data_IF_330903085641
#
_entry.id   IF_330903085641
#
_cell.length_a   1.000
_cell.length_b   1.000
_cell.length_c   1.000
_cell.angle_alpha   90.00
_cell.angle_beta   90.00
_cell.angle_gamma   90.00
#
_symmetry.space_group_name_H-M   'P 1'
#
loop_
_entity.id
_entity.type
_entity.pdbx_description
1 polymer ?
#
# COMPACT_ATOMS: atom_id res chain seq x y z
N UNK A 1 -24.81 2.24 -0.53
CA UNK A 1 -23.81 3.48 0.29
C UNK A 1 -23.69 4.21 -1.06
N UNK A 2 -23.63 5.69 -0.97
CA UNK A 2 -22.69 6.33 -1.69
C UNK A 2 -21.60 7.41 -0.99
N UNK A 3 -20.74 8.15 -1.54
CA UNK A 3 -19.43 7.72 -1.04
C UNK A 3 -19.41 9.09 -0.25
N UNK A 4 -20.34 9.60 0.11
CA UNK A 4 -20.63 10.73 1.45
C UNK A 4 -20.91 9.76 2.49
N UNK A 5 -21.96 8.59 2.51
CA UNK A 5 -22.14 7.73 3.45
C UNK A 5 -20.83 6.81 3.82
N UNK A 6 -20.46 6.25 2.85
CA UNK A 6 -18.86 5.52 2.92
C UNK A 6 -18.21 6.15 3.63
N UNK A 7 -17.52 7.89 3.59
CA UNK A 7 -16.68 8.58 3.61
C UNK A 7 -17.04 8.44 5.31
N UNK A 8 -18.71 8.77 5.74
CA UNK A 8 -18.61 9.04 7.06
C UNK A 8 -18.71 7.75 8.00
N UNK A 9 -19.33 6.51 7.35
CA UNK A 9 -19.23 5.26 8.16
C UNK A 9 -17.49 5.09 8.19
N UNK A 10 -16.51 5.39 7.49
CA UNK A 10 -15.10 4.86 7.43
C UNK A 10 -14.67 5.90 8.37
N UNK A 11 -14.70 6.79 8.71
CA UNK A 11 -14.06 7.82 10.27
C UNK A 11 -14.40 7.13 11.19
N UNK A 12 -15.80 6.43 11.37
CA UNK A 12 -15.70 5.90 12.59
C UNK A 12 -15.53 4.49 12.64
N UNK A 13 -15.32 3.95 11.35
CA UNK A 13 -14.48 2.41 11.09
C UNK A 13 -13.53 2.21 11.31
N UNK A 14 -12.59 3.05 10.77
CA UNK A 14 -10.85 3.45 10.91
C UNK A 14 -10.54 2.48 12.74
N UNK A 15 -9.39 1.54 12.51
CA UNK A 15 -8.81 0.98 13.42
C UNK A 15 -8.58 1.96 15.15
N UNK A 16 -7.49 2.76 13.70
CA UNK A 16 -6.90 3.96 15.05
C UNK A 16 -7.16 4.84 14.76
N UNK A 17 -7.50 5.59 16.45
CA UNK A 17 -8.05 7.44 16.07
C UNK A 17 -7.35 7.87 15.66
N UNK A 18 -5.99 7.88 15.47
CA UNK A 18 -5.23 8.80 14.48
C UNK A 18 -4.92 8.62 13.56
N UNK A 19 -5.14 8.99 12.28
CA UNK A 19 -4.98 8.43 11.06
C UNK A 19 -3.16 8.56 10.69
N UNK A 20 -2.61 8.32 9.64
CA UNK A 20 -1.19 9.01 9.34
C UNK A 20 -0.99 8.20 7.52
N UNK A 21 0.30 8.78 7.30
CA UNK A 21 0.57 8.44 5.72
C UNK A 21 2.04 7.27 6.02
N UNK A 22 1.60 6.95 4.73
CA UNK A 22 3.23 5.64 4.29
C UNK A 22 3.52 6.80 3.28
N UNK A 23 4.79 6.55 2.85
CA UNK A 23 5.47 6.90 1.80
C UNK A 23 6.56 6.01 0.83
N UNK A 24 6.27 6.07 -0.46
CA UNK A 24 7.65 5.44 -1.18
C UNK A 24 8.69 6.42 -1.55
N UNK A 25 10.04 5.85 -1.27
CA UNK A 25 11.32 6.00 -1.49
C UNK A 25 11.93 5.38 -2.24
N UNK A 26 12.39 5.67 -3.73
CA UNK A 26 13.14 5.02 -4.41
C UNK A 26 13.62 5.72 -5.52
N UNK A 27 14.34 5.42 -6.67
CA UNK A 27 14.76 6.14 -7.60
C UNK A 27 15.22 5.30 -8.46
N UNK A 28 15.40 5.40 -9.58
CA UNK A 28 15.79 4.68 -11.31
C UNK A 28 17.03 4.19 -10.96
N UNK A 29 17.44 4.46 -10.25
CA UNK A 29 19.45 3.75 -10.23
C UNK A 29 19.24 2.69 -9.16
N UNK A 30 18.05 2.85 -8.67
CA UNK A 30 18.70 2.09 -6.90
C UNK A 30 20.02 2.37 -6.26
N UNK A 31 20.16 3.98 -6.58
CA UNK A 31 21.04 4.69 -5.87
C UNK A 31 20.64 4.82 -4.33
N UNK A 32 21.49 3.89 -2.76
CA UNK A 32 21.01 3.77 -2.17
C UNK A 32 21.68 5.67 -0.95
N UNK A 33 22.50 6.20 -1.46
CA UNK A 33 22.30 7.78 -1.02
C UNK A 33 21.57 8.46 -0.96
N UNK A 34 20.80 8.52 -2.35
CA UNK A 34 19.90 9.31 -2.68
C UNK A 34 18.56 8.67 -2.02
N UNK A 35 18.42 7.30 -1.76
CA UNK A 35 17.04 6.73 -1.10
C UNK A 35 17.34 7.21 0.61
N UNK A 36 19.34 7.29 1.12
CA UNK A 36 18.92 7.33 2.77
C UNK A 36 18.45 8.98 2.87
N UNK A 37 18.47 9.61 1.74
CA UNK A 37 18.39 11.60 1.99
C UNK A 37 17.11 11.28 1.73
N UNK A 38 16.12 10.85 0.87
CA UNK A 38 14.81 11.19 0.53
C UNK A 38 14.04 10.81 1.66
N UNK A 39 14.99 9.25 2.49
CA UNK A 39 13.70 8.72 3.53
C UNK A 39 14.33 9.55 4.92
N UNK A 40 15.10 10.30 4.60
CA UNK A 40 15.23 11.61 6.03
C UNK A 40 14.35 12.49 6.30
N UNK A 41 14.11 13.10 5.10
CA UNK A 41 13.36 14.29 4.25
C UNK A 41 11.66 13.57 5.04
N UNK A 42 11.71 12.38 4.18
CA UNK A 42 10.13 11.89 4.16
C UNK A 42 9.83 11.63 5.86
N UNK A 43 11.03 11.10 6.89
CA UNK A 43 10.75 11.06 8.08
C UNK A 43 10.50 12.56 9.33
N UNK A 44 10.67 13.44 8.28
CA UNK A 44 11.08 14.81 8.90
C UNK A 44 9.67 15.33 8.67
N UNK A 45 8.55 15.20 7.16
CA UNK A 45 7.72 16.02 6.58
C UNK A 45 6.69 14.73 7.46
N UNK A 46 6.76 13.60 8.22
CA UNK A 46 5.47 13.34 9.43
C UNK A 46 5.43 11.62 8.78
N UNK A 47 5.68 11.11 7.72
CA UNK A 47 5.46 9.51 7.38
C UNK A 47 5.95 8.44 8.30
N UNK A 48 5.34 7.98 8.65
CA UNK A 48 4.78 7.02 10.08
C UNK A 48 5.78 5.18 9.59
N UNK A 49 5.16 5.55 8.08
CA UNK A 49 5.82 3.67 7.53
C UNK A 49 6.39 4.40 5.81
N UNK A 50 7.92 3.90 5.08
CA UNK A 50 7.95 4.20 4.63
C UNK A 50 9.02 2.76 3.70
N UNK A 51 8.60 3.18 2.18
CA UNK A 51 8.71 1.44 1.45
C UNK A 51 9.57 1.85 0.15
N UNK A 52 10.06 0.99 -0.16
CA UNK A 52 11.36 1.19 -1.24
C UNK A 52 11.02 -0.19 -1.80
N UNK A 53 11.11 -0.39 -3.54
CA UNK A 53 11.76 -1.24 -4.20
C UNK A 53 12.65 -1.45 -5.14
N UNK A 54 12.91 -1.98 -5.95
CA UNK A 54 14.36 -2.25 -7.12
C UNK A 54 13.83 -1.82 -8.45
N UNK A 55 14.71 -1.22 -9.34
CA UNK A 55 14.77 -1.50 -10.45
C UNK A 55 15.47 -2.51 -10.75
N UNK A 56 16.56 -2.93 -10.04
CA UNK A 56 17.26 -4.08 -10.08
C UNK A 56 17.19 -5.23 -9.10
N UNK A 57 16.40 -6.40 -8.80
CA UNK A 57 16.43 -7.23 -7.78
C UNK A 57 17.42 -7.25 -6.74
N UNK A 58 18.49 -7.47 -7.33
CA UNK A 58 19.73 -7.84 -6.50
C UNK A 58 20.38 -6.43 -5.82
N UNK A 59 19.48 -5.45 -6.10
CA UNK A 59 19.95 -4.18 -5.40
C UNK A 59 19.08 -4.00 -3.65
N UNK A 60 18.36 -4.79 -3.84
CA UNK A 60 17.05 -5.07 -2.51
C UNK A 60 17.84 -5.07 -1.15
N UNK A 61 18.89 -5.75 -0.69
CA UNK A 61 19.89 -5.75 0.21
C UNK A 61 19.92 -3.74 0.62
N UNK A 62 20.21 -3.04 -0.63
CA UNK A 62 21.12 -1.97 -0.48
C UNK A 62 20.01 -0.85 0.20
N UNK A 63 18.79 -1.09 -0.82
CA UNK A 63 17.76 -0.11 -0.78
C UNK A 63 17.38 -0.12 0.35
N UNK A 64 16.97 -1.69 1.12
CA UNK A 64 16.47 -1.71 2.26
C UNK A 64 17.09 -0.91 3.52
N UNK A 65 18.78 -1.17 3.55
CA UNK A 65 19.26 -0.66 4.43
C UNK A 65 19.71 0.76 4.27
N UNK A 66 19.42 1.42 3.23
CA UNK A 66 19.37 3.01 2.95
C UNK A 66 18.34 3.21 3.67
N UNK A 67 17.51 2.99 2.76
CA UNK A 67 15.56 3.26 3.65
C UNK A 67 15.72 3.32 5.63
N UNK A 68 16.31 2.26 5.55
CA UNK A 68 15.92 1.92 7.12
C UNK A 68 16.72 3.21 7.99
N UNK A 69 18.41 3.47 7.35
CA UNK A 69 19.12 4.40 8.01
C UNK A 69 18.66 5.91 8.00
N UNK A 70 18.34 6.10 6.49
CA UNK A 70 17.53 7.44 6.17
C UNK A 70 16.29 7.69 6.92
N UNK A 71 15.51 6.74 6.90
CA UNK A 71 14.66 6.68 7.91
C UNK A 71 14.33 7.18 9.82
N UNK A 72 15.60 6.55 10.02
CA UNK A 72 15.83 6.52 11.49
C UNK A 72 16.62 8.05 11.98
N UNK A 73 17.32 8.76 10.60
CA UNK A 73 17.85 9.91 10.52
C UNK A 73 17.02 10.93 10.30
N UNK A 74 15.96 11.06 9.70
CA UNK A 74 15.19 11.88 9.57
C UNK A 74 14.16 11.36 11.02
N UNK A 75 13.98 10.87 11.34
CA UNK A 75 12.56 10.80 12.39
C UNK A 75 12.92 9.06 13.32
N UNK A 76 13.54 9.00 14.06
CA UNK A 76 13.61 7.43 14.95
C UNK A 76 12.34 7.17 15.43
N UNK A 77 11.83 5.84 14.59
CA UNK A 77 10.88 4.99 14.91
C UNK A 77 9.83 4.74 13.57
N UNK A 78 10.36 5.35 12.87
CA UNK A 78 9.54 5.46 11.28
C UNK A 78 9.53 4.03 10.87
N UNK A 79 8.62 3.41 10.65
CA UNK A 79 8.96 1.79 10.01
C UNK A 79 9.02 1.50 8.38
N UNK A 80 10.44 0.66 7.92
CA UNK A 80 10.61 0.58 6.99
C UNK A 80 10.35 -0.77 6.34
N UNK A 81 10.18 -0.69 5.03
CA UNK A 81 10.10 -2.17 4.04
C UNK A 81 10.48 -2.00 2.92
N UNK A 82 11.15 -3.30 2.24
CA UNK A 82 12.26 -3.26 0.65
C UNK A 82 10.87 -4.68 0.16
N UNK A 83 10.09 -4.28 -0.47
CA UNK A 83 8.84 -4.71 -1.39
C UNK A 83 9.64 -5.32 -2.73
N UNK A 84 9.69 -6.78 -2.30
CA UNK A 84 10.09 -7.68 -3.32
C UNK A 84 9.37 -9.16 -3.47
N UNK A 85 9.88 -10.13 -3.64
CA UNK A 85 9.77 -11.63 -4.44
C UNK A 85 9.54 -11.60 -2.24
N UNK A 86 8.84 -12.39 -2.31
CA UNK A 86 8.04 -13.17 -0.45
C UNK A 86 9.03 -13.22 -0.50
N UNK A 87 9.54 -14.55 -0.70
CA UNK A 87 10.98 -15.65 0.10
C UNK A 87 12.44 -14.85 0.55
N UNK A 88 11.99 -13.91 -0.78
CA UNK A 88 13.63 -12.68 -1.01
C UNK A 88 13.20 -11.55 0.35
N UNK A 89 11.90 -11.31 0.16
CA UNK A 89 11.61 -10.11 1.43
C UNK A 89 11.78 -10.43 3.05
N UNK A 90 11.09 -11.88 3.09
CA UNK A 90 11.31 -12.49 4.25
C UNK A 90 12.66 -12.81 5.06
N UNK A 91 13.71 -12.87 4.07
CA UNK A 91 14.97 -13.04 3.92
C UNK A 91 15.60 -11.67 4.59
N UNK A 92 15.31 -11.01 3.59
CA UNK A 92 15.83 -9.65 4.26
C UNK A 92 15.60 -8.97 5.26
N UNK A 93 13.88 -9.23 5.73
CA UNK A 93 13.47 -9.04 7.08
C UNK A 93 14.00 -9.90 8.45
N UNK A 94 14.47 -11.25 7.53
CA UNK A 94 14.83 -12.25 8.96
C UNK A 94 16.82 -12.17 9.30
N UNK A 95 17.43 -10.94 7.93
CA UNK A 95 18.51 -10.26 8.30
C UNK A 95 18.40 -8.97 9.17
N UNK A 96 17.12 -8.28 9.29
CA UNK A 96 16.99 -7.44 10.33
C UNK A 96 17.55 -5.63 9.53
N UNK A 97 17.29 -6.02 7.99
CA UNK A 97 17.01 -5.44 6.77
C UNK A 97 15.69 -4.27 6.66
N UNK A 98 14.45 -4.81 7.36
CA UNK A 98 13.17 -4.23 7.12
C UNK A 98 12.55 -4.56 8.29
N UNK A 99 11.67 -3.27 8.77
CA UNK A 99 11.07 -3.38 10.26
C UNK A 99 9.80 -3.78 10.29
N UNK A 100 8.92 -4.04 8.96
CA UNK A 100 7.83 -4.57 8.14
C UNK A 100 7.47 -5.05 7.17
N UNK A 101 6.65 -5.90 6.36
CA UNK A 101 6.41 -6.35 4.81
C UNK A 101 4.71 -5.75 4.88
N UNK A 102 4.63 -5.46 3.92
CA UNK A 102 2.96 -4.85 3.27
C UNK A 102 2.72 -5.54 2.13
N UNK A 103 3.54 -5.91 0.93
CA UNK A 103 3.36 -6.31 -0.53
C UNK A 103 3.43 -7.81 -0.20
N UNK A 104 2.91 -8.08 0.72
CA UNK A 104 2.75 -9.94 0.71
C UNK A 104 1.04 -10.32 0.19
N UNK A 105 1.09 -10.36 -1.16
CA UNK A 105 -0.30 -10.22 -1.97
C UNK A 105 -1.20 -11.42 -1.79
N UNK A 106 -2.39 -11.04 -1.58
CA UNK A 106 -3.61 -12.25 -1.65
C UNK A 106 -4.85 -11.80 -3.42
N UNK A 107 -5.04 -12.71 -3.86
CA UNK A 107 -5.97 -12.62 -4.85
C UNK A 107 -7.64 -13.55 -4.71
N UNK A 108 -8.54 -13.04 -5.47
CA UNK A 108 -9.45 -13.60 -5.23
C UNK A 108 -10.31 -14.35 -5.88
N UNK A 109 -9.12 -15.01 -7.14
CA UNK A 109 -9.87 -15.95 -7.56
C UNK A 109 -8.14 -17.03 -7.52
N UNK A 110 -8.69 -17.87 -7.51
CA UNK A 110 -7.95 -19.66 -7.45
C UNK A 110 -6.35 -19.29 -8.79
N UNK A 111 -7.32 -19.42 -9.47
CA UNK A 111 -6.17 -19.33 -10.70
C UNK A 111 -5.42 -18.00 -11.07
N UNK A 112 -5.66 -16.69 -10.37
CA UNK A 112 -5.03 -15.49 -10.36
C UNK A 112 -4.21 -15.69 -8.53
N UNK A 113 -4.41 -16.50 -7.83
CA UNK A 113 -3.08 -16.80 -6.75
C UNK A 113 -2.40 -17.24 -6.51
N UNK A 114 -2.62 -18.66 -7.87
CA UNK A 114 -1.69 -19.52 -8.16
C UNK A 114 -0.80 -19.01 -9.76
N UNK A 115 -1.16 -17.91 -9.98
CA UNK A 115 -0.29 -16.91 -10.90
C UNK A 115 0.36 -16.07 -10.06
N UNK A 116 0.35 -15.76 -9.02
CA UNK A 116 0.65 -14.90 -7.89
C UNK A 116 1.88 -15.55 -6.85
N UNK A 117 1.80 -17.44 -7.47
CA UNK A 117 3.09 -18.34 -6.79
C UNK A 117 2.28 -18.63 -5.69
N UNK A 118 1.15 -18.51 -5.28
CA UNK A 118 0.76 -18.32 -3.63
C UNK A 118 -0.73 -19.46 -3.64
N UNK A 119 -0.86 -19.64 -2.27
CA UNK A 119 -2.05 -20.27 -2.24
C UNK A 119 -2.45 -19.77 -0.40
N UNK A 120 -4.13 -19.65 -0.22
CA UNK A 120 -4.17 -19.42 1.19
C UNK A 120 -3.69 -19.60 2.11
N UNK A 121 -2.88 -21.41 1.53
CA UNK A 121 -2.21 -21.84 2.89
C UNK A 121 -1.06 -21.11 3.33
N UNK A 122 -0.47 -21.24 2.10
CA UNK A 122 1.10 -20.25 1.97
C UNK A 122 1.21 -18.59 2.35
N UNK A 123 0.32 -18.40 1.83
CA UNK A 123 0.18 -16.82 2.27
C UNK A 123 0.25 -16.64 4.20
N UNK A 124 -1.37 -17.53 4.59
CA UNK A 124 -1.62 -18.20 6.33
C UNK A 124 -0.02 -18.32 6.95
N UNK A 125 0.35 -19.30 6.56
CA UNK A 125 2.09 -19.72 7.08
C UNK A 125 3.11 -18.40 6.65
N UNK A 126 3.38 -17.63 5.94
CA UNK A 126 4.12 -16.50 5.51
C UNK A 126 3.61 -15.78 6.90
N UNK A 127 2.27 -15.16 7.19
CA UNK A 127 2.05 -14.22 7.77
C UNK A 127 2.62 -14.61 8.99
N UNK A 128 2.14 -15.85 9.50
CA UNK A 128 2.88 -16.45 10.81
C UNK A 128 4.50 -16.28 10.82
N UNK A 129 5.10 -16.72 9.70
CA UNK A 129 6.78 -16.50 9.60
C UNK A 129 7.37 -15.45 10.03
N UNK A 130 6.27 -14.06 9.57
CA UNK A 130 6.95 -12.69 10.17
C UNK A 130 6.57 -12.51 11.11
N UNK A 131 5.53 -12.64 11.92
CA UNK A 131 4.98 -12.73 13.14
C UNK A 131 5.65 -13.31 14.08
N UNK A 132 6.11 -14.83 13.78
CA UNK A 132 7.17 -15.90 14.43
C UNK A 132 8.59 -14.82 15.00
N UNK A 133 9.29 -13.70 13.48
CA UNK A 133 10.40 -13.54 13.89
C UNK A 133 10.05 -11.73 14.80
N UNK A 134 8.56 -11.52 14.99
CA UNK A 134 8.45 -10.23 15.70
C UNK A 134 8.38 -9.06 14.78
N UNK A 135 7.64 -9.25 13.38
CA UNK A 135 7.79 -8.38 12.42
C UNK A 135 6.50 -8.17 12.27
N UNK A 136 6.44 -6.68 12.23
CA UNK A 136 4.93 -6.25 11.77
C UNK A 136 5.07 -6.52 10.34
N UNK A 137 3.61 -7.33 9.78
CA UNK A 137 3.58 -7.38 8.34
C UNK A 137 1.89 -6.72 8.28
N UNK A 138 1.35 -6.79 6.64
CA UNK A 138 0.03 -7.13 6.67
C UNK A 138 -0.21 -7.42 5.48
N UNK A 139 -1.24 -7.92 4.45
CA UNK A 139 -1.53 -8.57 3.47
C UNK A 139 -1.49 -6.99 2.49
N UNK A 140 -1.62 -7.21 0.87
CA UNK A 140 -1.91 -6.39 0.01
C UNK A 140 -3.09 -6.87 -0.79
N UNK A 141 -4.10 -6.41 -1.19
CA UNK A 141 -5.00 -6.62 -2.38
C UNK A 141 -5.58 -5.70 -3.13
N UNK A 142 -6.91 -5.59 -3.83
CA UNK A 142 -7.01 -4.51 -4.13
C UNK A 142 -8.12 -4.58 -5.47
N UNK A 143 -9.06 -4.01 -5.70
CA UNK A 143 -10.08 -4.44 -6.88
C UNK A 143 -9.22 -4.12 -8.08
N UNK A 144 -9.61 -4.93 -9.26
CA UNK A 144 -8.82 -5.16 -10.58
C UNK A 144 -8.03 -6.26 -10.78
N UNK A 145 -7.13 -7.17 -9.58
CA UNK A 145 -6.35 -7.42 -10.09
C UNK A 145 -6.67 -8.70 -10.47
N UNK A 146 -7.79 -9.49 -10.68
CA UNK A 146 -8.25 -10.45 -11.16
C UNK A 146 -8.33 -10.61 -12.51
N UNK A 147 -8.75 -8.98 -12.55
CA UNK A 147 -9.03 -8.88 -14.21
C UNK A 147 -7.98 -8.44 -14.99
N UNK A 148 -6.89 -7.95 -14.37
CA UNK A 148 -5.45 -7.66 -14.84
C UNK A 148 -4.76 -8.75 -14.99
N UNK A 149 -4.73 -10.05 -14.20
CA UNK A 149 -4.06 -11.03 -14.19
C UNK A 149 -4.81 -12.28 -15.24
N UNK A 150 -6.40 -11.92 -15.80
CA UNK A 150 -7.03 -12.65 -16.91
C UNK A 150 -7.90 -13.19 -16.11
N UNK A 151 -7.83 -13.84 -15.26
CA UNK A 151 -9.17 -14.32 -14.42
C UNK A 151 -10.17 -14.41 -13.31
N UNK A 152 -11.16 -13.40 -13.93
CA UNK A 152 -11.97 -12.77 -12.91
C UNK A 152 -13.12 -13.31 -12.48
N UNK A 153 -13.19 -14.68 -13.31
CA UNK A 153 -14.89 -15.64 -13.19
C UNK A 153 -15.79 -14.95 -13.10
N UNK A 154 -15.86 -13.90 -14.32
CA UNK A 154 -17.47 -13.34 -14.18
C UNK A 154 -17.90 -12.53 -12.34
N UNK A 155 -16.93 -12.28 -12.03
CA UNK A 155 -17.40 -11.60 -11.24
C UNK A 155 -16.95 -10.15 -10.85
N UNK A 156 -18.01 -9.23 -10.11
CA UNK A 156 -17.54 -7.76 -10.18
C UNK A 156 -16.24 -8.11 -9.20
N UNK A 157 -15.36 -7.06 -9.58
CA UNK A 157 -14.14 -6.47 -8.69
C UNK A 157 -13.91 -6.02 -7.05
N UNK A 158 -15.52 -5.47 -6.92
CA UNK A 158 -15.65 -5.21 -5.72
C UNK A 158 -16.14 -6.93 -4.68
N UNK A 159 -16.66 -7.88 -5.49
CA UNK A 159 -16.89 -8.80 -4.74
C UNK A 159 -15.84 -9.75 -4.77
N UNK A 160 -14.87 -9.76 -6.06
CA UNK A 160 -13.58 -10.34 -5.66
C UNK A 160 -12.57 -10.24 -4.62
N UNK A 161 -12.46 -8.28 -4.32
CA UNK A 161 -12.01 -8.10 -3.35
C UNK A 161 -12.35 -8.18 -2.08
N UNK A 162 -13.62 -8.96 -1.91
CA UNK A 162 -14.06 -8.83 -0.79
C UNK A 162 -13.98 -10.11 -0.02
N UNK A 163 -13.48 -11.13 -1.03
CA UNK A 163 -12.71 -13.02 -0.52
C UNK A 163 -11.46 -12.36 -0.23
N UNK A 164 -10.91 -11.24 -1.20
CA UNK A 164 -9.29 -10.82 -0.37
C UNK A 164 -9.59 -10.51 0.90
N UNK A 165 -10.28 -9.33 1.33
CA UNK A 165 -10.74 -8.93 2.75
C UNK A 165 -10.95 -10.40 3.57
N UNK A 166 -11.83 -10.97 3.11
CA UNK A 166 -12.04 -12.29 4.22
C UNK A 166 -11.12 -13.15 4.12
N UNK A 167 -9.98 -13.53 2.93
CA UNK A 167 -8.55 -14.22 3.56
C UNK A 167 -7.31 -13.47 3.96
N UNK A 168 -7.76 -12.40 3.97
CA UNK A 168 -6.96 -11.58 5.41
C UNK A 168 -7.16 -11.87 6.95
N UNK A 169 -8.76 -11.64 6.67
CA UNK A 169 -9.24 -11.33 8.27
C UNK A 169 -8.93 -13.33 8.44
N UNK A 170 -9.18 -14.12 7.67
CA UNK A 170 -8.89 -15.53 8.02
C UNK A 170 -8.05 -16.01 8.43
N UNK A 171 -7.01 -15.40 7.39
CA UNK A 171 -5.63 -15.41 8.18
C UNK A 171 -4.99 -14.78 9.31
N UNK A 172 -6.01 -14.24 10.37
CA UNK A 172 -5.44 -13.61 11.49
C UNK A 172 -4.78 -12.46 11.14
N UNK A 173 -4.49 -11.85 9.84
CA UNK A 173 -3.21 -10.48 9.59
C UNK A 173 -3.86 -9.56 10.32
N UNK A 174 -3.26 -8.53 10.82
CA UNK A 174 -3.49 -7.16 11.24
C UNK A 174 -4.42 -6.21 10.79
N UNK A 175 -3.95 -6.08 8.95
CA UNK A 175 -4.05 -4.92 8.68
C UNK A 175 -3.96 -5.63 7.07
N UNK A 176 -4.22 -4.66 6.31
CA UNK A 176 -4.68 -4.61 4.83
C UNK A 176 -4.11 -3.65 4.07
N UNK A 177 -3.45 -3.48 3.23
CA UNK A 177 -3.46 -2.89 2.09
C UNK A 177 -4.28 -2.80 1.17
N UNK A 178 -5.36 -1.56 0.56
CA UNK A 178 -6.26 -2.25 -0.60
C UNK A 178 -6.78 -0.57 -1.21
N UNK A 179 -7.81 -0.85 -1.68
CA UNK A 179 -8.12 0.14 -2.43
C UNK A 179 -7.64 0.42 -4.08
N UNK A 180 -7.70 -0.66 -4.87
CA UNK A 180 -7.37 -0.85 -6.06
C UNK A 180 -5.58 -0.88 -6.41
N UNK A 181 -4.41 -0.34 -5.57
CA UNK A 181 -3.68 -0.49 -5.49
C UNK A 181 -2.93 -0.19 -6.87
N UNK A 182 -1.81 -0.89 -7.24
CA UNK A 182 -0.86 -1.13 -8.27
C UNK A 182 -2.27 -0.77 -10.06
N UNK A 183 -3.72 -2.03 -9.57
CA UNK A 183 -4.33 -2.26 -10.38
C UNK A 183 -5.67 -1.03 -10.69
N UNK A 184 -5.26 -0.03 -9.65
CA UNK A 184 -6.24 1.23 -10.10
C UNK A 184 -6.02 1.70 -11.18
N UNK A 185 -5.49 1.37 -12.24
CA UNK A 185 -6.06 1.85 -14.12
C UNK A 185 -7.78 1.11 -14.05
N UNK A 186 -7.80 -0.57 -14.10
CA UNK A 186 -8.38 -1.31 -14.27
C UNK A 186 -9.38 -0.72 -13.42
N UNK A 187 -9.58 -0.37 -12.35
CA UNK A 187 -11.15 -0.65 -11.55
C UNK A 187 -11.57 1.13 -12.09
N UNK A 188 -10.49 1.70 -12.21
CA UNK A 188 -10.96 3.28 -12.50
C UNK A 188 -11.33 3.74 -13.97
N UNK A 189 -11.11 2.50 -14.88
CA UNK A 189 -11.58 2.46 -16.42
C UNK A 189 -12.93 2.50 -16.00
N UNK A 190 -13.39 1.51 -15.52
CA UNK A 190 -14.98 1.45 -15.57
C UNK A 190 -15.75 2.49 -14.21
N UNK A 191 -17.38 2.50 -14.92
CA UNK A 191 -18.14 3.22 -14.34
C UNK A 191 -18.73 2.68 -12.70
N UNK A 192 -18.46 3.79 -11.27
CA UNK A 192 -18.25 3.70 -10.45
C UNK A 192 -16.90 3.16 -9.80
N UNK A 193 -15.87 2.85 -10.25
CA UNK A 193 -15.04 2.53 -10.30
C UNK A 193 -14.13 3.00 -8.63
N UNK A 194 -14.21 4.33 -8.52
CA UNK A 194 -13.44 5.02 -8.04
C UNK A 194 -14.26 5.08 -6.22
N UNK A 195 -16.05 4.83 -6.24
CA UNK A 195 -16.57 4.62 -5.35
C UNK A 195 -15.99 3.06 -4.72
N UNK A 196 -16.15 1.95 -5.61
CA UNK A 196 -15.41 0.91 -5.73
C UNK A 196 -14.62 0.70 -4.72
N UNK A 197 -13.51 1.70 -5.01
CA UNK A 197 -12.01 1.57 -4.24
C UNK A 197 -12.17 2.31 -3.11
N UNK A 198 -13.61 3.00 -2.42
CA UNK A 198 -13.78 3.41 -1.24
C UNK A 198 -14.23 2.75 -0.78
N UNK A 199 -15.40 1.55 -0.90
CA UNK A 199 -16.06 0.61 -0.80
C UNK A 199 -15.16 -0.99 -0.30
N UNK A 200 -13.94 -1.11 -1.02
CA UNK A 200 -13.19 -1.93 -0.02
C UNK A 200 -12.03 -1.41 0.93
N UNK A 201 -12.07 -0.46 0.75
CA UNK A 201 -11.57 0.25 2.39
C UNK A 201 -12.63 0.33 3.17
N UNK A 202 -13.69 0.44 2.96
CA UNK A 202 -14.50 0.50 4.06
C UNK A 202 -14.75 -0.95 4.51
N UNK A 203 -15.13 -1.85 3.71
CA UNK A 203 -14.91 -3.32 4.24
C UNK A 203 -14.28 -3.75 4.94
N UNK A 204 -12.86 -3.60 4.63
CA UNK A 204 -11.46 -3.91 5.58
C UNK A 204 -12.03 -3.24 6.74
N UNK A 205 -12.49 -2.23 6.79
CA UNK A 205 -11.91 -1.15 8.36
C UNK A 205 -13.23 -1.55 9.41
N UNK A 206 -14.46 -2.51 8.46
CA UNK A 206 -15.56 -3.15 8.86
C UNK A 206 -15.15 -4.52 9.61
N UNK A 207 -14.25 -4.99 9.14
CA UNK A 207 -13.75 -6.25 9.08
C UNK A 207 -13.12 -5.80 10.59
N UNK A 208 -12.65 -4.85 10.77
CA UNK A 208 -11.56 -4.80 11.80
C UNK A 208 -10.35 -4.80 11.64
N UNK A 209 -9.63 -4.40 10.32
CA UNK A 209 -8.51 -4.67 10.06
C UNK A 209 -8.06 -3.20 9.74
N UNK A 210 -6.85 -3.02 10.26
CA UNK A 210 -6.47 -2.14 9.96
C UNK A 210 -6.10 -1.82 8.44
N UNK A 211 -6.57 -0.61 7.85
CA UNK A 211 -6.36 -0.12 6.39
C UNK A 211 -5.28 0.65 5.96
N UNK A 212 -4.39 0.32 5.10
CA UNK A 212 -3.22 1.21 4.44
C UNK A 212 -3.96 1.49 3.21
N UNK A 213 -4.70 2.33 2.47
CA UNK A 213 -6.01 2.33 1.81
C UNK A 213 -5.31 2.98 0.14
N UNK A 214 -4.36 2.58 0.07
CA UNK A 214 -4.01 2.90 -1.26
C UNK A 214 -3.93 4.39 -1.70
N UNK A 215 -4.09 5.29 -2.66
CA UNK A 215 -3.65 6.43 -3.33
C UNK A 215 -2.34 6.27 -3.82
N UNK A 216 -1.37 4.92 -3.60
CA UNK A 216 0.01 5.08 -4.02
C UNK A 216 0.20 4.83 -5.48
N UNK A 217 -1.26 5.07 -6.61
CA UNK A 217 -0.51 4.38 -7.86
C UNK A 217 -1.09 5.51 -8.73
N UNK A 218 -0.29 5.75 -9.48
CA UNK A 218 -1.24 6.52 -11.12
C UNK A 218 -2.00 5.86 -11.30
N UNK A 219 -3.11 6.95 -11.97
CA UNK A 219 -4.29 6.53 -12.63
C UNK A 219 -4.80 7.28 -13.89
N UNK A 220 -4.17 8.65 -13.63
CA UNK A 220 -4.83 9.68 -14.39
C UNK A 220 -3.60 10.36 -14.59
N UNK A 221 -3.79 11.36 -16.00
CA UNK A 221 -2.80 12.46 -16.22
C UNK A 221 -3.25 13.92 -15.55
N UNK A 222 -5.06 13.70 -14.93
CA UNK A 222 -5.63 15.23 -14.62
C UNK A 222 -5.83 14.72 -12.58
N UNK A 223 -5.03 16.56 -12.85
CA UNK A 223 -4.56 16.43 -11.55
C UNK A 223 -6.30 16.76 -9.97
N UNK A 224 -7.52 17.06 -11.00
CA UNK A 224 -8.71 16.94 -10.55
C UNK A 224 -9.10 15.68 -10.40
N UNK A 225 -9.19 14.93 -11.19
CA UNK A 225 -9.15 13.12 -11.21
C UNK A 225 -8.54 12.52 -10.40
N UNK A 226 -7.16 12.58 -9.72
CA UNK A 226 -6.20 11.80 -8.69
C UNK A 226 -6.88 12.83 -7.08
N UNK A 227 -6.64 14.37 -7.36
CA UNK A 227 -7.73 14.85 -6.15
C UNK A 227 -8.87 14.04 -5.96
N UNK A 228 -9.69 13.99 -6.67
CA UNK A 228 -10.81 13.64 -6.30
C UNK A 228 -11.23 12.09 -5.24
N UNK A 229 -9.97 11.37 -6.39
CA UNK A 229 -9.99 9.95 -5.85
C UNK A 229 -9.04 10.02 -4.40
N UNK A 230 -7.90 10.88 -4.13
CA UNK A 230 -7.37 10.92 -2.64
C UNK A 230 -8.30 11.30 -1.64
N UNK A 231 -9.88 12.28 -2.06
CA UNK A 231 -10.43 13.12 -1.06
C UNK A 231 -11.36 11.83 -0.44
N UNK A 232 -11.90 10.72 -0.85
CA UNK A 232 -12.05 9.48 -0.69
C UNK A 232 -12.06 9.05 0.55
N UNK A 233 -10.64 8.94 0.95
CA UNK A 233 -9.86 8.25 2.00
C UNK A 233 -9.08 9.50 2.96
N UNK A 234 -8.97 10.48 2.83
CA UNK A 234 -8.59 11.88 3.37
C UNK A 234 -9.36 12.55 4.01
N UNK A 235 -10.22 12.64 3.57
CA UNK A 235 -11.52 13.12 4.29
C UNK A 235 -12.24 12.89 5.47
N UNK A 236 -12.12 11.39 5.48
CA UNK A 236 -12.40 10.70 6.82
C UNK A 236 -11.43 10.29 7.68
N UNK A 237 -10.34 9.97 6.94
CA UNK A 237 -8.77 9.46 7.43
C UNK A 237 -8.67 8.33 7.76
N UNK A 238 -7.98 7.49 7.11
CA UNK A 238 -7.99 6.22 7.24
C UNK A 238 -6.75 5.55 8.26
N UNK A 239 -6.10 4.46 8.66
CA UNK A 239 -5.24 4.16 9.41
C UNK A 239 -3.95 4.79 8.06
N UNK A 240 -3.55 4.66 7.10
CA UNK A 240 -2.82 5.03 6.52
C UNK A 240 -3.69 5.69 4.95
N UNK A 241 -3.86 7.20 4.70
CA UNK A 241 -4.63 7.56 3.86
C UNK A 241 -3.99 7.72 2.64
N UNK A 242 -2.26 7.87 2.36
CA UNK A 242 -1.92 7.25 1.54
C UNK A 242 -0.63 6.12 2.18
N UNK A 243 -1.05 4.83 1.39
CA UNK A 243 0.17 3.28 1.82
C UNK A 243 0.87 3.94 0.54
N UNK A 244 1.59 5.00 0.23
CA UNK A 244 2.41 4.92 -0.37
C UNK A 244 2.69 6.13 -1.77
N UNK A 245 2.10 7.35 -0.92
CA UNK A 245 2.84 8.70 -1.38
C UNK A 245 4.10 9.24 -1.90
N UNK A 246 4.07 9.41 -2.76
CA UNK A 246 5.97 8.90 -3.35
C UNK A 246 6.81 10.43 -3.03
N UNK A 247 7.52 10.44 -1.87
CA UNK A 247 8.22 10.87 -1.31
C UNK A 247 10.06 11.65 -2.37
N UNK A 248 9.31 10.87 -4.36
CA UNK A 248 10.44 11.33 -4.56
C UNK A 248 9.22 11.84 -5.71
N UNK A 249 9.71 12.47 -6.97
CA UNK A 249 9.01 13.09 -7.91
C UNK A 249 9.02 11.93 -8.37
N UNK A 250 7.40 11.96 -9.76
CA UNK A 250 6.98 10.05 -9.56
C UNK A 250 8.08 10.01 -11.40
N UNK A 251 8.96 10.50 -11.90
CA UNK A 251 10.31 9.64 -12.83
C UNK A 251 11.08 9.07 -12.04
N UNK A 252 11.11 8.66 -10.54
CA UNK A 252 11.63 8.16 -9.47
C UNK A 252 11.17 7.21 -9.07
N UNK A 253 9.84 6.72 -8.59
CA UNK A 253 9.02 6.31 -8.69
C UNK A 253 9.15 4.70 -8.98
N UNK A 254 9.50 4.02 -8.23
CA UNK A 254 10.16 2.24 -8.71
C UNK A 254 8.50 1.34 -8.60
N UNK A 255 7.30 2.30 -8.25
CA UNK A 255 6.16 1.43 -8.59
C UNK A 255 5.50 2.11 -9.24
N UNK A 256 5.92 2.67 -10.68
CA UNK A 256 5.39 3.40 -12.24
C UNK A 256 4.66 4.39 -11.83
N UNK A 257 4.99 5.20 -10.36
CA UNK A 257 4.37 6.50 -10.08
C UNK A 257 3.47 6.18 -8.83
N UNK A 258 3.19 7.28 -7.92
CA UNK A 258 2.04 7.23 -6.97
C UNK A 258 0.97 8.23 -7.59
N UNK A 259 0.31 8.25 -6.93
CA UNK A 259 -1.66 8.99 -7.33
C UNK A 259 -1.07 10.88 -6.80
N UNK A 260 0.17 10.85 -5.21
CA UNK A 260 0.79 11.84 -5.27
C UNK A 260 2.01 11.75 -5.28
N UNK A 261 2.88 12.86 -5.43
CA UNK A 261 4.70 12.69 -5.25
C UNK A 261 4.98 14.00 -4.56
N UNK A 262 6.61 14.15 -4.55
CA UNK A 262 7.23 14.99 -3.85
C UNK A 262 6.91 16.37 -4.30
N UNK A 263 6.13 16.77 -5.91
CA UNK A 263 5.95 18.54 -5.85
C UNK A 263 4.77 18.75 -5.36
N UNK A 264 3.35 17.73 -4.48
CA UNK A 264 2.68 17.83 -4.56
C UNK A 264 2.29 18.19 -3.10
N UNK A 265 3.49 18.35 -2.57
CA UNK A 265 3.81 18.51 -0.84
C UNK A 265 3.28 19.80 -0.59
N UNK A 266 3.38 20.25 -0.79
CA UNK A 266 2.42 22.18 -0.69
C UNK A 266 0.85 22.46 -0.76
N UNK A 267 1.04 21.30 -2.19
CA UNK A 267 -0.68 21.22 -2.42
C UNK A 267 -1.14 20.10 -1.22
N UNK A 268 -0.54 19.51 -0.81
CA UNK A 268 -1.66 18.48 0.59
C UNK A 268 -1.04 19.01 1.65
N UNK A 269 -0.61 19.53 2.02
CA UNK A 269 -0.77 20.78 3.39
C UNK A 269 -1.46 21.73 3.28
N UNK A 270 -2.24 22.43 2.14
CA UNK A 270 -2.68 23.16 1.69
C UNK A 270 -4.12 22.75 2.40
N UNK A 271 -4.11 21.68 1.33
CA UNK A 271 -5.49 20.39 1.98
C UNK A 271 -6.54 20.86 3.05
N UNK A 272 -7.55 21.11 3.04
CA UNK A 272 -8.42 20.84 4.66
C UNK A 272 -8.11 19.42 4.80
N UNK A 273 -7.25 19.16 6.26
CA UNK A 273 -7.51 17.94 6.98
C UNK A 273 -8.46 17.75 8.45
#
# INVERSE_FOLDING_TARGET
MNVVEMMMALQKMRARRTPSNQCHVTNLKDNPVQIAADAAEAGIRGFSEQETTVGIARYAPFNALALLVGSQCGRPGVLTQCSVEEATELELGMRGLTSYAETVSVYGTEAVFTDGDDTPWSKAFLASAYASRGLKMRYTSGTGSEALMGYSESKSMLYLESRCIFITKGAGVQGLQNGAVSCIGMTGAVPSGIRAVLAENLIASMLDLEVASANDQTFSHSDIRRTARTLMQMLPGTDFIFSGYSAVPNYDNMFAGSNFDAEDFDDYNILPA
#
